data_IF_064612500506
#
_entry.id   IF_064612500506
#
_cell.length_a   1.000
_cell.length_b   1.000
_cell.length_c   1.000
_cell.angle_alpha   90.00
_cell.angle_beta   90.00
_cell.angle_gamma   90.00
#
_symmetry.space_group_name_H-M   'P 1'
#
loop_
_entity.id
_entity.type
_entity.pdbx_description
1 polymer ?
#
# COMPACT_ATOMS: atom_id res chain seq x y z
N UNK A 1 2.74 15.22 1.44
CA UNK A 1 2.83 14.53 1.66
C UNK A 1 2.23 14.23 2.79
N UNK A 2 0.66 13.51 3.27
CA UNK A 2 0.64 13.20 4.43
C UNK A 2 0.99 12.29 4.86
N UNK A 3 1.15 12.72 6.37
CA UNK A 3 1.70 11.51 7.56
C UNK A 3 1.49 9.75 7.56
N UNK A 4 0.23 9.60 7.62
CA UNK A 4 -0.40 8.74 7.83
C UNK A 4 -0.14 8.10 8.67
N UNK A 5 -0.53 9.00 9.93
CA UNK A 5 0.13 9.16 11.23
C UNK A 5 -0.17 7.76 12.14
N UNK A 6 -1.73 7.41 12.20
CA UNK A 6 -2.44 6.30 12.69
C UNK A 6 -1.65 5.06 12.17
N UNK A 7 -1.57 4.99 11.02
CA UNK A 7 -0.73 3.80 10.27
C UNK A 7 0.42 3.28 10.41
N UNK A 8 1.65 4.98 10.38
CA UNK A 8 2.68 4.74 10.74
C UNK A 8 3.11 4.42 12.06
N UNK A 9 2.24 4.90 13.09
CA UNK A 9 2.81 4.71 14.40
C UNK A 9 2.47 3.13 14.78
N UNK A 10 1.22 2.49 14.22
CA UNK A 10 0.70 1.18 13.93
C UNK A 10 2.40 0.36 13.91
N UNK A 11 3.02 0.59 12.50
CA UNK A 11 3.82 0.18 11.93
C UNK A 11 5.37 0.12 12.65
N UNK A 12 5.43 1.04 12.92
CA UNK A 12 6.59 1.74 14.22
C UNK A 12 6.82 0.24 15.08
N UNK A 13 5.41 0.24 15.87
CA UNK A 13 5.67 -0.78 16.78
C UNK A 13 6.04 -2.36 16.44
N UNK A 14 5.77 -2.64 14.80
CA UNK A 14 6.18 -3.99 14.87
C UNK A 14 7.16 -3.52 13.84
N UNK A 15 8.18 -2.94 13.87
CA UNK A 15 9.42 -2.85 13.11
C UNK A 15 10.09 -3.56 13.81
N UNK A 16 11.03 -4.53 13.01
CA UNK A 16 12.05 -5.41 13.83
C UNK A 16 11.45 -6.27 14.48
N UNK A 17 10.29 -7.16 15.19
CA UNK A 17 9.54 -7.42 15.04
C UNK A 17 9.23 -9.05 14.00
N UNK A 18 9.65 -10.55 14.90
CA UNK A 18 9.55 -11.56 13.76
C UNK A 18 8.00 -11.79 13.65
N UNK A 19 7.79 -10.40 12.72
CA UNK A 19 6.23 -11.34 11.80
C UNK A 19 6.25 -10.21 10.46
N UNK A 20 5.67 -11.06 9.76
CA UNK A 20 5.82 -10.22 8.29
C UNK A 20 4.96 -9.50 8.10
N UNK A 21 5.17 -7.96 7.98
CA UNK A 21 4.13 -6.89 7.81
C UNK A 21 3.07 -6.55 6.61
N UNK A 22 1.87 -6.94 6.58
CA UNK A 22 0.81 -6.81 5.24
C UNK A 22 0.47 -6.11 5.30
N UNK A 23 0.10 -5.13 4.52
CA UNK A 23 -0.67 -3.82 4.22
C UNK A 23 -1.44 -4.33 2.77
N UNK A 24 -2.74 -3.96 3.50
CA UNK A 24 -3.90 -4.23 2.82
C UNK A 24 -5.12 -3.47 2.99
N UNK A 25 -5.34 -3.26 1.59
CA UNK A 25 -6.57 -2.36 0.87
C UNK A 25 -6.70 -1.64 -0.37
N UNK A 26 -7.82 -0.63 -0.77
CA UNK A 26 -8.49 -1.26 -1.83
C UNK A 26 -7.46 -0.22 -2.82
N UNK A 27 -7.69 -0.33 -4.10
CA UNK A 27 -6.45 0.43 -4.93
C UNK A 27 -6.64 1.31 -4.92
N UNK A 28 -5.30 2.22 -5.49
CA UNK A 28 -5.26 3.70 -4.86
C UNK A 28 -5.31 4.38 -3.48
N UNK A 29 -5.99 3.54 -2.87
CA UNK A 29 -6.04 4.19 -1.06
C UNK A 29 -3.84 4.42 -0.65
N UNK A 30 -3.28 4.37 -1.25
CA UNK A 30 -1.81 4.95 -0.97
C UNK A 30 -0.76 4.31 -0.41
N UNK A 31 -0.80 2.73 -0.82
CA UNK A 31 -0.54 1.49 -0.15
C UNK A 31 1.25 1.74 -0.60
N UNK A 32 1.38 1.94 -1.71
CA UNK A 32 2.48 1.93 -2.12
C UNK A 32 3.66 3.33 -1.73
N UNK A 33 2.78 4.47 -1.58
CA UNK A 33 3.08 5.59 -0.65
C UNK A 33 3.54 5.32 0.37
N UNK A 34 2.50 4.94 1.07
CA UNK A 34 2.95 4.02 2.65
C UNK A 34 3.94 3.72 3.21
N UNK A 35 4.47 2.50 1.81
CA UNK A 35 5.97 2.49 1.96
C UNK A 35 7.07 3.23 1.68
N UNK A 36 6.71 4.21 0.98
CA UNK A 36 7.75 5.17 1.05
C UNK A 36 8.02 5.78 2.51
N UNK A 37 6.89 6.25 3.07
CA UNK A 37 6.88 7.12 4.46
C UNK A 37 7.76 5.99 5.64
N UNK A 38 7.40 4.70 5.56
CA UNK A 38 7.91 3.21 6.42
C UNK A 38 9.36 3.62 6.27
N UNK A 39 9.66 3.45 4.74
CA UNK A 39 11.51 3.33 4.08
C UNK A 39 12.10 4.79 4.68
N UNK A 40 11.57 6.15 4.69
CA UNK A 40 12.42 7.45 5.07
C UNK A 40 12.17 7.25 6.64
N UNK A 41 11.33 6.70 7.64
CA UNK A 41 11.48 6.21 8.92
C UNK A 41 11.92 5.85 9.05
N UNK A 42 12.64 4.39 8.75
CA UNK A 42 13.97 3.77 8.63
C UNK A 42 15.19 4.65 8.67
N UNK A 43 15.14 5.18 7.43
CA UNK A 43 16.47 5.69 7.36
C UNK A 43 16.52 6.81 8.17
N UNK A 44 15.44 7.63 8.63
CA UNK A 44 15.46 8.53 9.98
C UNK A 44 16.38 8.23 10.96
N UNK A 45 15.85 6.85 10.90
CA UNK A 45 16.52 5.89 12.57
C UNK A 45 17.74 5.45 12.66
N UNK A 46 18.08 5.27 10.92
CA UNK A 46 20.08 5.13 10.95
C UNK A 46 19.83 4.05 10.44
N UNK A 47 19.09 3.26 9.63
CA UNK A 47 18.86 2.05 8.46
C UNK A 47 19.72 2.77 7.46
N UNK A 48 20.56 2.07 6.86
CA UNK A 48 21.17 2.11 5.95
C UNK A 48 20.74 2.06 4.72
N UNK A 49 20.13 3.01 3.65
CA UNK A 49 19.99 2.97 2.30
C UNK A 49 19.61 1.75 1.56
N UNK A 50 21.49 1.53 1.67
CA UNK A 50 22.37 0.35 0.69
C UNK A 50 21.35 -1.39 1.66
N UNK A 51 20.70 -1.31 2.37
CA UNK A 51 20.18 -2.63 3.32
C UNK A 51 18.64 -2.27 3.04
N UNK A 52 18.12 -1.60 2.14
CA UNK A 52 16.87 -1.77 1.99
C UNK A 52 16.23 -2.39 0.25
N UNK A 53 15.43 -3.12 0.08
CA UNK A 53 15.33 -3.73 -1.05
C UNK A 53 13.70 -3.42 -1.52
N UNK A 54 13.38 -2.48 -2.40
CA UNK A 54 11.91 -2.31 -2.99
C UNK A 54 11.87 -2.71 -3.97
N UNK A 55 10.92 -3.69 -4.02
CA UNK A 55 10.20 -4.69 -5.28
C UNK A 55 8.78 -3.97 -5.34
N UNK A 56 8.75 -2.96 -6.59
CA UNK A 56 7.36 -2.73 -6.85
C UNK A 56 7.26 -3.51 -8.80
N UNK A 57 6.19 -4.60 -7.97
CA UNK A 57 6.17 -5.71 -9.32
C UNK A 57 5.21 -4.71 -10.33
N UNK A 58 4.82 -3.59 -10.30
CA UNK A 58 3.94 -2.48 -11.18
C UNK A 58 4.87 -1.93 -12.23
N UNK A 59 5.82 -1.69 -11.49
CA UNK A 59 7.00 -0.84 -12.02
C UNK A 59 8.00 -1.20 -13.52
N UNK A 60 7.94 -0.87 -14.62
CA UNK A 60 9.01 -1.52 -15.85
C UNK A 60 9.92 -2.33 -15.63
N UNK A 61 10.78 -1.87 -14.33
CA UNK A 61 12.18 -2.41 -13.78
C UNK A 61 11.70 -3.73 -12.97
N UNK A 62 10.32 -3.91 -12.49
CA UNK A 62 9.90 -5.14 -11.79
C UNK A 62 8.83 -5.95 -12.35
N UNK A 63 8.20 -5.46 -13.38
CA UNK A 63 6.99 -5.69 -14.11
C UNK A 63 6.90 -7.30 -15.27
N UNK A 64 8.29 -7.87 -15.67
CA UNK A 64 8.33 -8.92 -15.68
C UNK A 64 8.76 -10.10 -14.65
N UNK A 65 9.00 -9.84 -13.35
CA UNK A 65 8.70 -11.29 -12.15
C UNK A 65 7.34 -11.17 -11.99
N UNK A 66 7.27 -12.96 -12.63
CA UNK A 66 5.58 -13.21 -12.41
C UNK A 66 5.41 -15.08 -12.14
N UNK A 67 7.13 -14.91 -11.47
CA UNK A 67 7.29 -16.62 -10.66
C UNK A 67 8.25 -16.34 -9.46
N UNK A 68 7.87 -17.54 -8.86
CA UNK A 68 8.48 -17.27 -7.48
C UNK A 68 10.27 -17.56 -7.31
N UNK A 69 10.13 -17.80 -8.95
CA UNK A 69 12.10 -18.55 -9.19
C UNK A 69 12.89 -16.96 -9.66
N UNK A 70 11.94 -16.19 -10.68
CA UNK A 70 11.96 -14.62 -10.58
C UNK A 70 12.57 -13.57 -9.65
N UNK A 71 11.13 -13.55 -8.77
CA UNK A 71 12.01 -13.22 -7.24
C UNK A 71 12.52 -13.79 -6.33
N UNK A 72 13.21 -14.32 -6.59
CA UNK A 72 13.87 -15.38 -5.62
C UNK A 72 15.10 -15.00 -6.42
N UNK A 73 15.63 -14.98 -7.42
CA UNK A 73 16.93 -14.41 -8.10
C UNK A 73 17.07 -13.17 -7.34
N UNK A 74 16.35 -12.07 -7.60
CA UNK A 74 16.86 -11.02 -7.06
C UNK A 74 16.84 -10.44 -6.10
N UNK A 75 16.46 -11.41 -4.93
CA UNK A 75 16.20 -11.19 -3.78
C UNK A 75 17.50 -12.28 -2.89
N UNK A 76 17.35 -12.73 -3.72
CA UNK A 76 19.06 -13.84 -3.00
C UNK A 76 20.03 -12.91 -3.07
N UNK A 77 20.32 -12.73 -4.26
CA UNK A 77 21.49 -11.48 -5.18
C UNK A 77 21.74 -10.61 -3.85
N UNK A 78 20.45 -9.76 -3.87
CA UNK A 78 20.59 -8.78 -2.88
C UNK A 78 20.89 -9.19 -1.09
N UNK A 79 20.37 -10.20 -1.11
CA UNK A 79 20.42 -10.56 0.52
C UNK A 79 21.94 -11.33 0.62
N UNK A 80 23.07 -11.83 -0.46
CA UNK A 80 24.35 -12.68 -0.47
C UNK A 80 25.10 -10.89 -0.12
N UNK A 81 24.80 -9.85 -0.60
CA UNK A 81 25.67 -8.17 -1.03
C UNK A 81 25.81 -8.18 0.38
N UNK A 82 24.81 -7.94 1.39
CA UNK A 82 23.77 -7.54 2.40
C UNK A 82 24.01 -8.76 4.07
N UNK A 83 25.48 -8.30 4.38
CA UNK A 83 25.12 -9.34 5.91
C UNK A 83 24.48 -8.56 6.99
N UNK A 84 24.29 -7.43 7.28
CA UNK A 84 23.36 -6.62 8.47
C UNK A 84 22.02 -6.65 7.90
N UNK A 85 21.39 -6.19 9.14
CA UNK A 85 19.74 -6.37 8.78
C UNK A 85 19.12 -5.86 7.45
N UNK A 86 18.54 -6.20 6.72
CA UNK A 86 18.27 -6.18 5.34
C UNK A 86 16.54 -5.98 5.59
N UNK A 87 15.56 -4.87 5.12
CA UNK A 87 14.44 -4.65 4.93
C UNK A 87 13.76 -4.95 3.30
N UNK A 88 13.09 -5.83 3.48
CA UNK A 88 12.28 -6.00 2.32
C UNK A 88 11.39 -5.66 2.33
N UNK A 89 10.61 -4.54 0.67
CA UNK A 89 9.34 -4.36 0.73
C UNK A 89 8.86 -4.65 -0.52
N UNK A 90 8.22 -5.58 -0.81
CA UNK A 90 7.37 -5.94 -1.80
C UNK A 90 5.46 -5.26 -2.50
N UNK A 91 5.65 -4.66 -3.24
CA UNK A 91 4.33 -3.43 -3.64
C UNK A 91 3.53 -4.51 -4.46
N UNK A 92 2.29 -5.13 -4.25
CA UNK A 92 1.57 -5.74 -4.89
C UNK A 92 1.77 -7.08 -5.04
N UNK A 93 2.97 -7.79 -4.22
CA UNK A 93 2.98 -9.19 -4.28
C UNK A 93 2.20 -10.37 -4.91
N UNK A 94 1.33 -10.18 -4.99
CA UNK A 94 0.01 -11.17 -5.31
C UNK A 94 0.21 -11.17 -7.19
N UNK A 95 1.33 -10.25 -7.59
CA UNK A 95 1.64 -10.42 -9.26
C UNK A 95 3.15 -11.26 -9.53
N UNK A 96 3.12 -12.14 -8.49
CA UNK A 96 4.23 -13.09 -8.66
C UNK A 96 2.98 -14.09 -8.12
N UNK A 97 3.37 -15.71 -8.92
CA UNK A 97 2.96 -16.47 -8.63
C UNK A 97 3.51 -17.46 -7.26
N UNK A 98 2.71 -18.11 -6.44
CA UNK A 98 3.43 -19.08 -5.18
C UNK A 98 4.55 -17.88 -4.48
N UNK A 99 4.66 -16.68 -4.64
CA UNK A 99 5.71 -15.62 -4.08
C UNK A 99 5.26 -16.17 -2.00
N UNK A 100 4.36 -16.63 -1.22
CA UNK A 100 3.87 -16.86 -0.08
C UNK A 100 5.50 -17.93 0.28
N UNK A 101 5.88 -18.95 -1.00
CA UNK A 101 7.00 -19.77 -0.60
C UNK A 101 8.42 -18.92 -0.34
N UNK A 102 8.85 -18.15 -1.35
CA UNK A 102 9.58 -16.92 -1.28
C UNK A 102 9.35 -16.43 0.28
N UNK A 103 8.73 -15.67 0.09
CA UNK A 103 8.29 -14.86 1.51
C UNK A 103 8.42 -15.66 2.82
N UNK A 104 7.90 -17.17 2.81
CA UNK A 104 8.34 -17.82 4.07
C UNK A 104 9.62 -18.38 3.88
N UNK A 105 10.25 -18.50 2.77
CA UNK A 105 11.96 -18.72 2.68
C UNK A 105 12.61 -17.23 3.55
N UNK A 106 12.35 -16.56 3.15
CA UNK A 106 13.89 -15.21 3.58
C UNK A 106 12.99 -14.97 4.93
N UNK A 107 11.65 -14.87 5.57
CA UNK A 107 11.26 -14.90 7.13
C UNK A 107 12.19 -15.82 7.76
N UNK A 108 12.70 -16.96 7.05
CA UNK A 108 13.25 -17.30 8.16
C UNK A 108 14.91 -17.35 8.77
N UNK A 109 15.45 -16.81 7.58
CA UNK A 109 16.68 -16.47 7.64
C UNK A 109 17.23 -15.19 8.23
N UNK A 110 18.21 -15.05 9.22
CA UNK A 110 18.75 -14.08 10.14
C UNK A 110 18.86 -12.81 9.70
N UNK A 111 17.99 -12.06 10.09
CA UNK A 111 18.52 -10.08 9.63
C UNK A 111 17.03 -9.74 8.56
N UNK A 112 16.03 -10.26 8.61
CA UNK A 112 15.22 -9.76 7.09
C UNK A 112 14.16 -9.18 8.19
N UNK A 113 13.82 -8.10 8.15
CA UNK A 113 12.31 -7.26 8.15
C UNK A 113 11.74 -7.47 6.84
N UNK A 114 10.48 -7.81 6.94
CA UNK A 114 9.59 -8.39 5.78
C UNK A 114 8.25 -6.98 5.65
N UNK A 115 8.08 -6.79 4.56
CA UNK A 115 6.90 -5.43 4.13
C UNK A 115 6.08 -6.12 3.21
N UNK A 116 4.83 -6.63 2.95
CA UNK A 116 4.10 -6.29 1.85
C UNK A 116 3.24 -5.87 1.35
N UNK A 117 2.56 -5.47 0.38
CA UNK A 117 1.26 -4.59 0.11
C UNK A 117 0.45 -5.67 -0.92
N UNK A 118 -0.99 -5.84 -1.04
CA UNK A 118 -1.25 -5.68 -2.37
C UNK A 118 -2.54 -4.85 -2.09
N UNK A 119 -3.02 -4.96 -2.97
CA UNK A 119 -4.74 -4.36 -3.24
C UNK A 119 -6.02 -5.33 -3.45
N UNK A 120 -5.25 -6.83 -3.05
CA UNK A 120 -6.60 -7.96 -3.07
C UNK A 120 -6.62 -8.20 -1.53
N UNK A 121 -7.78 -8.08 -1.22
CA UNK A 121 -8.88 -9.09 -0.54
C UNK A 121 -8.15 -10.46 -0.14
N UNK A 122 -7.75 -11.25 -1.08
CA UNK A 122 -7.16 -12.54 -1.37
C UNK A 122 -5.59 -12.40 -0.20
N UNK A 123 -5.30 -11.58 -0.02
CA UNK A 123 -4.10 -11.13 0.66
C UNK A 123 -3.65 -11.65 2.08
N UNK A 124 -5.77 -11.73 2.43
CA UNK A 124 -6.40 -12.03 3.50
C UNK A 124 -7.06 -13.07 4.11
N UNK A 125 -7.35 -13.98 3.17
CA UNK A 125 -7.75 -15.12 2.47
C UNK A 125 -7.30 -16.23 3.86
N UNK A 126 -8.19 -16.99 4.06
CA UNK A 126 -7.65 -18.18 4.48
C UNK A 126 -7.04 -19.32 5.01
N UNK A 127 -6.18 -18.92 3.18
CA UNK A 127 -5.97 -19.89 2.35
C UNK A 127 -4.30 -19.84 2.78
N UNK A 128 -4.05 -17.87 2.70
CA UNK A 128 -2.67 -17.08 2.75
C UNK A 128 -2.39 -17.34 4.38
N UNK A 129 -3.51 -16.78 5.32
CA UNK A 129 -2.92 -17.17 6.73
C UNK A 129 -2.30 -18.60 7.01
N UNK A 130 -3.01 -19.90 6.31
CA UNK A 130 -2.14 -20.93 6.80
C UNK A 130 -0.82 -20.82 5.95
N UNK A 131 -0.80 -19.99 4.69
CA UNK A 131 1.00 -20.49 4.30
C UNK A 131 1.58 -19.63 4.92
N UNK A 132 1.15 -18.51 5.60
CA UNK A 132 1.97 -17.49 6.68
C UNK A 132 2.13 -17.99 8.25
N UNK A 133 1.64 -19.19 8.57
CA UNK A 133 1.75 -19.85 9.82
C UNK A 133 1.21 -19.31 10.73
N UNK A 134 0.22 -17.99 10.90
CA UNK A 134 0.34 -16.89 11.56
C UNK A 134 1.65 -16.15 12.33
N UNK A 135 2.83 -16.08 11.21
CA UNK A 135 4.12 -14.99 11.24
C UNK A 135 3.61 -13.99 10.80
N UNK A 136 2.81 -13.06 11.05
CA UNK A 136 1.97 -12.10 9.99
C UNK A 136 1.52 -11.20 11.03
N UNK A 137 1.20 -9.67 10.68
CA UNK A 137 0.34 -8.57 10.99
C UNK A 137 -0.33 -8.38 10.09
N UNK A 138 -1.66 -7.66 9.74
CA UNK A 138 -2.05 -7.74 9.12
C UNK A 138 -2.64 -5.71 9.40
N UNK A 139 -2.55 -5.24 8.76
CA UNK A 139 -2.84 -3.17 8.46
C UNK A 139 -3.65 -3.17 7.43
N UNK A 140 -4.96 -3.22 7.31
CA UNK A 140 -6.08 -2.79 6.49
C UNK A 140 -5.89 -0.91 6.47
N UNK A 141 -5.31 -0.84 5.26
CA UNK A 141 -5.00 0.45 4.91
C UNK A 141 -6.67 1.07 4.45
N UNK A 142 -7.42 2.00 4.92
CA UNK A 142 -8.54 2.64 4.18
C UNK A 142 -8.22 3.99 3.01
N UNK A 143 -8.83 4.32 2.12
CA UNK A 143 -8.58 6.21 1.87
C UNK A 143 -8.17 6.90 3.22
N UNK A 144 -7.95 7.92 3.06
CA UNK A 144 -8.00 9.01 3.75
C UNK A 144 -8.93 9.16 4.73
N UNK A 145 -9.09 9.61 6.02
CA UNK A 145 -10.39 9.79 7.08
C UNK A 145 -10.08 10.87 6.44
N UNK A 146 -11.19 11.62 7.31
CA UNK A 146 -11.76 13.21 6.76
C UNK A 146 -10.54 14.54 7.32
N UNK A 147 -9.96 13.60 8.03
CA UNK A 147 -9.28 14.38 8.95
C UNK A 147 -7.61 14.62 7.96
N UNK A 148 -7.52 13.21 7.64
CA UNK A 148 -6.35 12.90 6.64
C UNK A 148 -6.53 14.10 4.88
N UNK A 149 -7.51 13.97 4.69
CA UNK A 149 -8.17 15.00 3.55
C UNK A 149 -8.32 16.04 3.46
N UNK A 150 -8.34 16.67 4.77
CA UNK A 150 -8.08 18.42 5.34
C UNK A 150 -6.51 18.63 5.44
N UNK A 151 -5.78 17.19 5.91
CA UNK A 151 -4.31 17.35 5.73
C UNK A 151 -3.78 17.84 4.67
N UNK A 152 -4.50 16.87 3.59
CA UNK A 152 -4.05 17.11 2.02
C UNK A 152 -4.08 18.16 1.32
N UNK A 153 -6.16 18.77 1.80
CA UNK A 153 -6.28 20.08 0.94
C UNK A 153 -5.17 21.04 1.39
N UNK A 154 -5.13 21.11 2.73
CA UNK A 154 -4.21 22.68 3.40
C UNK A 154 -3.44 22.52 2.30
N UNK A 155 -2.39 21.20 2.46
CA UNK A 155 -0.92 21.08 1.70
C UNK A 155 -0.79 21.28 0.31
N UNK A 156 -2.04 20.83 -0.41
CA UNK A 156 -2.12 21.38 -1.97
C UNK A 156 -2.30 22.51 -2.10
N UNK A 157 -3.60 23.57 -1.24
CA UNK A 157 -3.42 24.73 -1.38
C UNK A 157 -3.03 25.75 -1.13
N UNK A 158 -1.63 25.27 -0.23
CA UNK A 158 -0.60 25.92 0.76
C UNK A 158 -1.24 26.80 1.68
N UNK A 159 -2.43 26.28 1.87
CA UNK A 159 -3.20 27.49 3.29
C UNK A 159 -3.42 26.70 4.41
N UNK A 160 -2.38 27.43 5.32
CA UNK A 160 -2.60 26.92 6.81
C UNK A 160 -3.90 27.62 6.94
N UNK A 161 -5.00 27.25 7.63
CA UNK A 161 -6.22 27.57 8.24
C UNK A 161 -5.77 28.36 9.59
N UNK A 162 -5.64 29.43 9.28
CA UNK A 162 -5.07 30.61 10.39
C UNK A 162 -6.16 31.52 10.90
N UNK A 163 -7.24 31.12 11.89
CA UNK A 163 -8.34 32.16 12.84
C UNK A 163 -9.07 32.77 11.59
N UNK A 164 -10.08 32.46 11.54
CA UNK A 164 -11.26 33.26 11.33
C UNK A 164 -12.31 32.92 10.72
N UNK A 165 -12.26 32.08 9.18
CA UNK A 165 -13.74 31.86 8.33
C UNK A 165 -13.84 30.08 8.48
N UNK A 166 -14.04 29.91 10.29
CA UNK A 166 -13.96 28.21 10.09
C UNK A 166 -15.13 27.35 9.99
N UNK A 167 -16.22 28.17 9.71
CA UNK A 167 -17.74 27.39 9.37
C UNK A 167 -17.82 26.90 7.73
N UNK A 168 -17.63 27.96 7.24
CA UNK A 168 -18.08 27.64 5.65
C UNK A 168 -17.14 26.76 5.22
N UNK A 169 -15.52 26.61 4.92
CA UNK A 169 -14.45 26.10 4.56
C UNK A 169 -14.25 24.40 4.82
N UNK A 170 -14.63 24.37 6.57
CA UNK A 170 -15.26 22.69 6.73
C UNK A 170 -16.09 22.62 6.63
N UNK A 171 -17.30 22.93 6.38
CA UNK A 171 -18.37 22.50 6.07
C UNK A 171 -18.69 22.34 4.16
N UNK A 172 -17.90 22.99 3.56
CA UNK A 172 -17.58 22.99 2.11
C UNK A 172 -16.67 21.63 1.80
N UNK A 173 -15.28 21.44 2.73
CA UNK A 173 -14.70 20.33 2.28
C UNK A 173 -15.44 18.38 3.11
N UNK A 174 -16.26 18.78 3.74
CA UNK A 174 -16.90 18.00 4.18
C UNK A 174 -18.55 17.28 3.14
N UNK A 175 -18.78 18.49 2.61
CA UNK A 175 -19.69 18.27 1.57
C UNK A 175 -18.95 17.42 0.44
N UNK A 176 -17.56 18.01 0.43
CA UNK A 176 -16.65 17.58 -0.82
C UNK A 176 -16.39 15.70 0.06
N UNK A 177 -15.99 15.33 0.76
CA UNK A 177 -15.20 14.54 1.30
C UNK A 177 -16.74 12.95 1.06
N UNK A 178 -17.78 13.53 1.81
CA UNK A 178 -19.07 13.19 1.69
C UNK A 178 -19.33 12.40 0.30
N UNK A 179 -19.43 13.61 -0.96
CA UNK A 179 -19.74 13.26 -2.48
C UNK A 179 -18.91 12.84 -3.02
N UNK A 180 -17.23 12.61 -2.79
CA UNK A 180 -16.29 12.07 -3.65
C UNK A 180 -15.38 11.22 -3.17
N UNK A 181 -15.48 11.09 -1.56
CA UNK A 181 -14.57 10.32 -0.81
C UNK A 181 -13.54 10.79 -0.42
N UNK A 182 -12.80 9.79 0.36
CA UNK A 182 -11.53 10.37 0.54
C UNK A 182 -10.25 9.47 -0.09
N UNK A 183 -10.17 8.94 -1.60
CA UNK A 183 -9.73 8.54 -2.40
C UNK A 183 -8.43 9.48 -2.44
N UNK A 184 -6.67 9.62 -2.35
CA UNK A 184 -5.53 10.28 -2.74
C UNK A 184 -6.09 11.11 -4.14
N UNK A 185 -6.93 10.21 -5.64
CA UNK A 185 -6.71 10.47 -6.69
C UNK A 185 -7.62 11.77 -7.11
N UNK A 186 -8.92 11.62 -6.27
CA UNK A 186 -9.87 12.30 -6.25
C UNK A 186 -9.80 13.81 -5.83
N UNK A 187 -9.16 13.56 -4.79
CA UNK A 187 -9.08 15.23 -4.14
C UNK A 187 -7.63 15.80 -4.93
N UNK A 188 -6.88 15.63 -5.79
CA UNK A 188 -6.48 16.35 -6.57
C UNK A 188 -6.69 17.24 -7.83
N UNK A 189 -7.63 16.12 -7.98
CA UNK A 189 -8.50 16.66 -9.79
C UNK A 189 -9.30 17.33 -9.29
N UNK A 190 -9.24 18.38 -9.92
CA UNK A 190 -10.48 20.08 -9.87
C UNK A 190 -11.43 20.03 -10.22
N UNK A 191 -11.72 19.82 -11.60
CA UNK A 191 -12.34 19.52 -12.58
C UNK A 191 -13.18 18.67 -13.25
N UNK A 192 -12.91 17.06 -12.58
CA UNK A 192 -13.50 16.03 -13.48
C UNK A 192 -13.30 15.29 -12.21
N UNK A 193 -14.06 15.18 -10.52
CA UNK A 193 -14.06 14.22 -10.12
C UNK A 193 -14.50 13.05 -9.70
N UNK A 194 -16.26 13.33 -10.93
CA UNK A 194 -17.05 12.26 -11.22
C UNK A 194 -16.50 11.13 -12.19
N UNK A 195 -16.41 12.00 -13.07
CA UNK A 195 -15.28 11.34 -14.40
C UNK A 195 -14.63 9.92 -13.38
N UNK A 196 -13.39 10.42 -12.77
CA UNK A 196 -12.07 9.93 -12.41
C UNK A 196 -12.97 9.32 -11.19
N UNK A 197 -13.93 9.30 -10.10
CA UNK A 197 -14.54 8.21 -9.32
C UNK A 197 -15.06 7.20 -9.86
N UNK A 198 -15.98 7.41 -11.38
CA UNK A 198 -16.38 6.71 -12.18
C UNK A 198 -15.23 5.32 -13.11
N UNK A 199 -14.20 6.30 -13.19
CA UNK A 199 -13.45 5.50 -13.96
C UNK A 199 -12.70 4.42 -12.89
N UNK A 200 -11.94 4.89 -11.76
CA UNK A 200 -11.57 4.25 -10.48
C UNK A 200 -12.60 3.24 -10.29
N UNK A 201 -13.55 3.22 -9.98
CA UNK A 201 -14.87 2.22 -9.98
C UNK A 201 -14.60 1.50 -10.95
N UNK A 202 -15.19 1.32 -12.17
CA UNK A 202 -15.12 0.83 -13.13
C UNK A 202 -13.47 -0.19 -12.93
N UNK A 203 -12.68 0.66 -13.08
CA UNK A 203 -11.22 0.06 -12.91
C UNK A 203 -11.43 -1.10 -11.85
N UNK A 204 -11.61 -0.82 -10.44
CA UNK A 204 -11.54 -1.79 -9.49
C UNK A 204 -12.71 -2.99 -9.90
N UNK A 205 -14.31 -2.54 -10.47
CA UNK A 205 -15.01 -3.58 -10.78
C UNK A 205 -14.29 -4.76 -11.72
N UNK A 206 -13.39 -3.94 -12.82
CA UNK A 206 -13.18 -5.09 -13.95
C UNK A 206 -11.65 -5.36 -13.37
N UNK A 207 -10.87 -5.03 -12.80
CA UNK A 207 -9.79 -5.82 -12.74
C UNK A 207 -9.90 -6.61 -11.14
N UNK A 208 -10.19 -6.18 -10.59
CA UNK A 208 -10.46 -6.61 -8.86
C UNK A 208 -11.32 -7.53 -8.69
N UNK A 209 -12.70 -7.44 -9.17
CA UNK A 209 -14.03 -8.30 -9.14
C UNK A 209 -13.74 -9.23 -10.53
N UNK A 210 -14.05 -8.55 -11.31
CA UNK A 210 -14.31 -9.36 -13.13
C UNK A 210 -12.80 -10.06 -13.46
N UNK A 211 -12.04 -9.76 -13.74
CA UNK A 211 -11.28 -10.52 -13.93
C UNK A 211 -10.41 -11.54 -13.32
N UNK A 212 -10.45 -10.98 -11.55
CA UNK A 212 -10.37 -12.09 -10.59
C UNK A 212 -11.03 -13.19 -10.51
N UNK A 213 -12.06 -13.16 -10.50
CA UNK A 213 -13.68 -13.74 -10.46
C UNK A 213 -13.88 -14.93 -11.67
N UNK A 214 -13.38 -14.34 -12.89
CA UNK A 214 -13.35 -15.26 -14.26
C UNK A 214 -15.06 -14.71 -14.40
N UNK A 215 -15.49 -13.35 -13.83
CA UNK A 215 -17.42 -13.41 -14.40
C UNK A 215 -17.12 -13.03 -15.50
N UNK A 216 -18.10 -13.91 -16.59
CA UNK A 216 -18.17 -14.24 -17.83
C UNK A 216 -19.39 -13.33 -18.11
N UNK A 217 -20.00 -12.73 -17.28
CA UNK A 217 -21.67 -11.75 -17.33
C UNK A 217 -21.25 -10.46 -16.50
N UNK A 218 -20.42 -9.90 -17.49
CA UNK A 218 -19.76 -8.42 -16.95
C UNK A 218 -21.35 -7.06 -17.20
N UNK A 219 -22.05 -7.57 -17.71
CA UNK A 219 -23.37 -6.73 -18.02
C UNK A 219 -24.36 -6.56 -17.29
N UNK A 220 -24.47 -7.64 -16.06
CA UNK A 220 -25.44 -7.02 -14.66
C UNK A 220 -24.70 -6.11 -13.67
N UNK A 221 -23.70 -5.64 -14.38
CA UNK A 221 -22.66 -4.23 -13.28
C UNK A 221 -22.94 -3.29 -13.71
N UNK A 222 -23.66 -2.88 -15.27
CA UNK A 222 -23.99 -1.72 -15.87
C UNK A 222 -25.34 -1.25 -15.71
#
# INVERSE_FOLDING_TARGET
MVERKLYLDKIKSFVDVDLIKIITGIRRCGKSYFFKLIINFLIENGVNEDNILLIDLELPKFNHIKTREELDEIVLEFLEEHHDKTYLFFDEIQNVSQWEISINGYFKLSNVDIYITGSNSKLLSKELATFLTGRYISIEMYPFSFNEFIDFKEELNQKAFFENEFNTDIENYFDEYISYGGLPVTIDTKNHKEITLNDLYSSILLHDIVERYEIRNIGLFS
#
